data_IF_051501956165
#
_entry.id   IF_051501956165
#
_cell.length_a   1.000
_cell.length_b   1.000
_cell.length_c   1.000
_cell.angle_alpha   90.00
_cell.angle_beta   90.00
_cell.angle_gamma   90.00
#
_symmetry.space_group_name_H-M   'P 1'
#
loop_
_entity.id
_entity.type
_entity.pdbx_description
1 polymer ?
#
# COMPACT_ATOMS: atom_id res chain seq x y z
N UNK A 1 44.28 8.95 -20.57
CA UNK A 1 43.00 9.45 -20.51
C UNK A 1 41.66 8.61 -20.16
N UNK A 2 41.99 6.75 -19.76
CA UNK A 2 41.34 5.93 -19.65
C UNK A 2 40.63 6.34 -17.53
N UNK A 3 41.27 6.96 -16.68
CA UNK A 3 40.86 7.26 -15.52
C UNK A 3 39.44 7.59 -15.48
N UNK A 4 39.53 8.75 -16.70
CA UNK A 4 38.46 9.81 -16.76
C UNK A 4 37.31 9.10 -16.91
N UNK A 5 37.29 7.81 -18.46
CA UNK A 5 36.21 7.15 -19.05
C UNK A 5 35.76 6.65 -17.37
N UNK A 6 36.66 6.06 -16.17
CA UNK A 6 36.31 4.99 -15.14
C UNK A 6 35.40 6.12 -14.18
N UNK A 7 35.54 6.83 -13.73
CA UNK A 7 34.80 7.60 -13.24
C UNK A 7 34.06 8.35 -13.73
N UNK A 8 33.37 8.41 -14.96
CA UNK A 8 32.51 9.09 -15.64
C UNK A 8 31.34 7.40 -15.61
N UNK A 9 32.11 6.44 -16.23
CA UNK A 9 31.43 4.95 -16.43
C UNK A 9 30.98 5.04 -14.72
N UNK A 10 31.52 4.82 -13.38
CA UNK A 10 31.35 4.99 -12.33
C UNK A 10 30.20 5.92 -11.81
N UNK A 11 30.00 7.32 -12.07
CA UNK A 11 29.17 8.45 -12.03
C UNK A 11 28.01 7.62 -12.49
N UNK A 12 28.15 7.70 -13.87
CA UNK A 12 26.79 6.60 -14.67
C UNK A 12 26.31 5.01 -13.61
N UNK A 13 27.00 4.42 -13.23
CA UNK A 13 26.67 3.19 -12.57
C UNK A 13 25.55 3.92 -11.11
N UNK A 14 26.31 4.37 -10.74
CA UNK A 14 25.56 5.40 -9.37
C UNK A 14 24.23 6.18 -9.36
N UNK A 15 23.95 6.91 -10.92
CA UNK A 15 22.54 7.59 -11.33
C UNK A 15 21.97 6.35 -11.26
N UNK A 16 22.29 5.33 -11.79
CA UNK A 16 21.33 4.31 -11.92
C UNK A 16 20.65 3.72 -10.70
N UNK A 17 21.75 3.47 -9.94
CA UNK A 17 21.58 2.77 -8.46
C UNK A 17 21.12 3.84 -7.82
N UNK A 18 20.37 4.95 -7.69
CA UNK A 18 19.89 6.15 -7.13
C UNK A 18 18.54 6.08 -7.68
N UNK A 19 18.59 5.93 -9.30
CA UNK A 19 16.98 5.98 -9.73
C UNK A 19 16.17 4.50 -9.08
N UNK A 20 17.02 3.79 -9.52
CA UNK A 20 15.88 1.74 -8.74
C UNK A 20 15.64 2.58 -7.65
N UNK A 21 16.59 3.07 -6.59
CA UNK A 21 16.43 2.88 -4.94
C UNK A 21 15.07 3.91 -5.64
N UNK A 22 15.23 5.10 -5.97
CA UNK A 22 14.24 5.91 -5.52
C UNK A 22 12.81 5.21 -6.06
N UNK A 23 12.76 4.16 -7.39
CA UNK A 23 11.54 3.78 -7.67
C UNK A 23 11.43 2.55 -7.11
N UNK A 24 11.76 1.85 -5.95
CA UNK A 24 11.68 0.98 -4.86
C UNK A 24 11.01 1.87 -3.77
N UNK A 25 11.42 2.88 -3.61
CA UNK A 25 10.94 3.82 -2.42
C UNK A 25 9.98 4.38 -2.86
N UNK A 26 9.53 4.91 -3.83
CA UNK A 26 8.28 5.41 -4.78
C UNK A 26 6.89 4.00 -3.90
N UNK A 27 7.37 2.88 -5.17
CA UNK A 27 6.95 2.05 -4.72
C UNK A 27 6.60 1.22 -3.50
N UNK A 28 7.61 1.29 -2.45
CA UNK A 28 7.24 0.81 -1.34
C UNK A 28 6.15 1.91 -0.60
N UNK A 29 6.31 3.26 -0.94
CA UNK A 29 5.26 3.80 -0.19
C UNK A 29 4.08 4.22 -0.78
N UNK A 30 3.46 3.80 -2.33
CA UNK A 30 2.20 3.49 -3.03
C UNK A 30 1.75 2.57 -2.28
N UNK A 31 2.60 1.24 -1.86
CA UNK A 31 2.29 -0.20 -1.27
C UNK A 31 1.73 0.33 -0.44
N UNK A 32 2.43 0.70 0.84
CA UNK A 32 2.14 1.74 2.42
C UNK A 32 0.94 2.37 2.08
N UNK A 33 0.40 3.41 1.16
CA UNK A 33 -0.41 4.48 1.11
C UNK A 33 -2.04 3.24 0.74
N UNK A 34 -1.58 2.20 -0.36
CA UNK A 34 -2.62 1.61 -1.06
C UNK A 34 -2.80 0.39 0.57
N UNK A 35 -1.90 0.15 1.51
CA UNK A 35 -2.25 -0.46 2.50
C UNK A 35 -2.96 0.45 3.78
N UNK A 36 -4.33 0.93 3.08
CA UNK A 36 -4.66 1.67 4.00
C UNK A 36 -5.32 0.61 5.31
N UNK A 37 -5.29 1.63 6.42
CA UNK A 37 -5.90 0.31 7.59
C UNK A 37 -7.09 0.40 7.20
N UNK A 38 -7.09 -1.55 7.77
CA UNK A 38 -8.39 -1.93 7.64
C UNK A 38 -9.33 -0.92 8.59
N UNK A 39 -10.42 -0.92 8.46
CA UNK A 39 -10.65 -0.08 9.35
C UNK A 39 -12.34 -1.07 10.33
N UNK A 40 -12.55 -1.96 9.34
CA UNK A 40 -13.68 -2.76 9.79
C UNK A 40 -12.77 -4.11 9.63
N UNK A 41 -13.67 -5.11 10.47
CA UNK A 41 -13.58 -6.42 10.41
C UNK A 41 -14.50 -7.35 10.73
N UNK A 42 -14.95 -8.20 9.56
CA UNK A 42 -16.09 -9.73 10.32
C UNK A 42 -15.56 -10.29 11.17
N UNK A 43 -15.72 -9.78 12.62
CA UNK A 43 -15.01 -11.45 13.53
C UNK A 43 -16.17 -12.65 13.11
N UNK A 44 -16.63 -13.05 12.22
CA UNK A 44 -17.15 -14.52 11.47
C UNK A 44 -16.10 -14.73 10.70
N UNK A 45 -15.89 -14.28 9.46
CA UNK A 45 -14.33 -14.71 8.07
C UNK A 45 -13.39 -13.87 8.61
N UNK A 46 -12.94 -13.14 9.42
CA UNK A 46 -11.69 -12.36 9.31
C UNK A 46 -11.55 -11.37 8.29
N UNK A 47 -12.44 -11.00 7.49
CA UNK A 47 -12.58 -10.16 6.08
C UNK A 47 -12.52 -8.91 6.88
N UNK A 48 -11.90 -8.12 6.22
CA UNK A 48 -12.03 -6.59 6.41
C UNK A 48 -12.17 -5.48 5.18
N UNK A 49 -12.15 -4.20 5.64
CA UNK A 49 -12.66 -3.43 4.76
C UNK A 49 -11.90 -1.92 5.12
N UNK A 50 -11.57 -1.10 4.54
CA UNK A 50 -10.94 -0.16 4.62
C UNK A 50 -11.61 0.97 5.09
N UNK A 51 -13.26 0.69 4.74
CA UNK A 51 -13.92 1.63 4.61
C UNK A 51 -13.68 2.63 3.40
N UNK A 52 -13.13 2.37 2.66
CA UNK A 52 -13.41 3.39 1.20
C UNK A 52 -13.31 2.05 0.09
N UNK A 53 -14.15 2.34 -0.82
CA UNK A 53 -15.04 1.99 -1.69
C UNK A 53 -16.39 1.17 -1.83
N UNK A 54 -16.52 0.49 -2.09
CA UNK A 54 -18.01 -0.69 -2.05
C UNK A 54 -17.94 -0.85 -1.24
N UNK A 55 -18.47 -1.51 0.11
CA UNK A 55 -19.04 -2.02 1.20
C UNK A 55 -19.03 -3.56 0.82
N UNK A 56 -18.79 -4.54 1.19
CA UNK A 56 -18.27 -6.00 1.72
C UNK A 56 -20.10 -6.43 1.52
N UNK A 57 -19.76 -7.33 1.49
CA UNK A 57 -21.57 -8.06 1.27
C UNK A 57 -21.93 -8.10 3.04
N UNK A 58 -21.25 -9.04 3.73
CA UNK A 58 -20.81 -8.60 5.13
C UNK A 58 -21.82 -7.40 5.80
N UNK A 59 -21.12 -6.26 5.73
CA UNK A 59 -21.10 -4.78 5.96
C UNK A 59 -22.51 -4.58 5.76
N UNK A 60 -22.58 -4.83 4.12
CA UNK A 60 -23.92 -4.21 4.01
C UNK A 60 -24.97 -5.66 4.54
N UNK A 61 -25.29 -6.74 4.63
CA UNK A 61 -25.94 -7.49 5.51
C UNK A 61 -26.35 -7.30 7.02
N UNK A 62 -25.00 -7.22 7.36
CA UNK A 62 -25.08 -6.46 8.60
C UNK A 62 -25.89 -5.24 8.87
N UNK A 63 -25.49 -4.12 8.12
CA UNK A 63 -26.04 -3.10 8.16
C UNK A 63 -27.65 -3.11 7.66
N UNK A 64 -28.08 -3.95 6.76
CA UNK A 64 -29.23 -4.34 6.38
C UNK A 64 -30.71 -4.80 8.02
N UNK A 65 -29.41 -5.69 8.43
CA UNK A 65 -30.13 -6.18 10.09
C UNK A 65 -30.28 -5.42 11.02
N UNK A 66 -30.17 -4.17 10.45
CA UNK A 66 -29.79 -3.19 11.76
C UNK A 66 -28.86 -2.58 12.80
N UNK A 67 -27.31 -3.62 12.05
CA UNK A 67 -26.72 -3.60 12.93
C UNK A 67 -25.37 -2.50 12.58
N UNK A 68 -25.28 -1.65 13.34
CA UNK A 68 -24.04 -0.40 12.94
C UNK A 68 -22.49 -1.02 12.72
N UNK A 69 -21.85 -0.39 11.48
CA UNK A 69 -21.11 -0.61 11.10
C UNK A 69 -19.88 -0.52 12.44
N UNK A 70 -20.58 0.68 12.82
CA UNK A 70 -19.35 0.62 14.11
C UNK A 70 -19.17 -0.53 15.13
N UNK A 71 -20.05 -1.48 14.86
CA UNK A 71 -19.59 -2.82 15.85
C UNK A 71 -18.85 -3.92 15.28
N UNK A 72 -17.98 -3.24 13.86
CA UNK A 72 -17.19 -3.92 12.97
C UNK A 72 -15.78 -3.40 13.00
N UNK A 73 -15.69 -2.04 13.75
CA UNK A 73 -14.29 -1.12 13.77
C UNK A 73 -13.08 -2.25 15.07
N UNK A 74 -12.15 -2.05 14.13
CA UNK A 74 -10.71 -3.00 14.84
C UNK A 74 -10.18 -1.76 15.37
#
# INVERSE_FOLDING_TARGET
>A
MEKYQDVVAKIAELQRQAEDLKKQERKAVIKEVRAVKAKYRNPATGETWSGRGIAPRWLQEAEKAGKSRDSFLI
#
